data_IF_087675413915
#
_entry.id   IF_087675413915
#
_cell.length_a   1.000
_cell.length_b   1.000
_cell.length_c   1.000
_cell.angle_alpha   90.00
_cell.angle_beta   90.00
_cell.angle_gamma   90.00
#
_symmetry.space_group_name_H-M   'P 1'
#
loop_
_entity.id
_entity.type
_entity.pdbx_description
1 polymer ?
#
# COMPACT_ATOMS: atom_id res chain seq x y z
N UNK A 1 -28.15 8.80 -5.27
CA UNK A 1 -28.85 7.34 -4.92
C UNK A 1 -27.82 6.69 -5.05
N UNK A 2 -27.17 6.39 -3.83
CA UNK A 2 -25.65 5.70 -4.27
C UNK A 2 -26.02 3.93 -3.50
N UNK A 3 -26.09 3.09 -4.70
CA UNK A 3 -26.22 1.62 -3.93
C UNK A 3 -24.90 1.55 -3.55
N UNK A 4 -25.03 1.09 -1.99
CA UNK A 4 -24.36 0.32 -1.07
C UNK A 4 -24.15 -1.04 -1.62
N UNK A 5 -23.41 -1.25 -2.38
CA UNK A 5 -23.12 -2.42 -3.08
C UNK A 5 -22.23 -2.93 -1.89
N UNK A 6 -22.67 -3.90 -1.10
CA UNK A 6 -22.89 -4.53 0.55
C UNK A 6 -21.39 -6.04 0.02
N UNK A 7 -20.20 -5.67 0.16
CA UNK A 7 -19.53 -6.86 0.23
C UNK A 7 -20.17 -7.37 1.59
N UNK A 8 -19.70 -8.92 1.55
CA UNK A 8 -19.97 -9.99 2.25
C UNK A 8 -20.07 -9.67 4.04
N UNK A 9 -21.01 -9.18 5.12
CA UNK A 9 -20.73 -8.92 6.35
C UNK A 9 -19.54 -10.11 6.90
N UNK A 10 -18.84 -10.93 6.16
CA UNK A 10 -17.97 -12.24 7.12
C UNK A 10 -16.68 -11.36 6.11
N UNK A 11 -16.50 -10.86 5.01
CA UNK A 11 -15.46 -10.69 4.69
C UNK A 11 -15.09 -8.82 5.41
N UNK A 12 -15.91 -8.14 6.03
CA UNK A 12 -16.27 -6.61 6.74
C UNK A 12 -15.35 -7.50 8.12
N UNK A 13 -15.60 -8.18 8.66
CA UNK A 13 -15.18 -9.06 9.87
C UNK A 13 -13.97 -9.51 9.60
N UNK A 14 -13.65 -10.36 9.08
CA UNK A 14 -12.36 -10.17 8.36
C UNK A 14 -10.91 -9.50 8.80
N UNK A 15 -11.56 -8.87 7.82
CA UNK A 15 -11.02 -7.62 7.64
C UNK A 15 -10.77 -6.87 8.64
N UNK A 16 -11.73 -6.19 9.60
CA UNK A 16 -11.38 -5.75 10.65
C UNK A 16 -10.73 -6.60 11.73
N UNK A 17 -10.79 -7.46 11.86
CA UNK A 17 -9.96 -8.80 12.47
C UNK A 17 -8.00 -8.47 12.07
N UNK A 18 -8.28 -8.36 11.11
CA UNK A 18 -6.28 -8.21 10.64
C UNK A 18 -6.16 -6.67 10.53
N UNK A 19 -6.54 -5.91 10.02
CA UNK A 19 -6.89 -4.07 10.25
C UNK A 19 -6.45 -3.92 12.09
N UNK A 20 -7.47 -4.59 12.73
CA UNK A 20 -6.56 -3.36 14.15
C UNK A 20 -5.27 -4.13 14.57
N UNK A 21 -4.73 -5.19 13.94
CA UNK A 21 -3.42 -5.29 14.46
C UNK A 21 -2.26 -4.39 14.10
N UNK A 22 -2.45 -3.43 12.69
CA UNK A 22 -2.24 -2.96 11.74
C UNK A 22 -2.11 -0.96 12.74
N UNK A 23 -4.14 -1.38 13.61
CA UNK A 23 -3.43 0.24 14.06
C UNK A 23 -2.39 0.24 15.33
N UNK A 24 -1.57 1.08 15.47
CA UNK A 24 -1.03 1.87 16.60
C UNK A 24 -1.73 1.59 18.02
N UNK A 25 -1.15 0.92 19.21
CA UNK A 25 -1.86 0.90 19.94
C UNK A 25 -1.99 2.30 20.89
N UNK A 26 -1.46 3.47 20.46
CA UNK A 26 -1.61 4.42 21.25
C UNK A 26 -2.86 5.27 20.10
N UNK A 27 -3.28 4.74 19.17
CA UNK A 27 -4.24 5.50 18.40
C UNK A 27 -5.52 4.70 18.63
N UNK A 28 -5.07 3.17 18.68
CA UNK A 28 -6.18 2.30 19.38
C UNK A 28 -6.77 2.81 20.88
N UNK A 29 -5.92 3.26 21.78
CA UNK A 29 -6.37 3.81 23.24
C UNK A 29 -7.08 5.16 23.07
N UNK A 30 -6.37 5.95 22.07
CA UNK A 30 -7.32 7.42 21.98
C UNK A 30 -8.44 7.59 21.51
N UNK A 31 -9.18 6.53 20.64
CA UNK A 31 -10.24 6.27 20.09
C UNK A 31 -11.41 5.94 20.44
N UNK A 32 -12.81 5.82 20.58
CA UNK A 32 -13.61 5.20 21.37
C UNK A 32 -14.30 3.62 20.37
N UNK A 33 -14.32 2.74 21.09
CA UNK A 33 -14.67 1.55 20.32
C UNK A 33 -15.53 1.88 19.00
N UNK A 34 -16.58 2.76 19.26
CA UNK A 34 -17.43 3.33 18.27
C UNK A 34 -16.77 4.04 16.89
N UNK A 35 -16.09 4.85 17.30
CA UNK A 35 -15.27 6.01 16.72
C UNK A 35 -13.58 4.74 15.75
N UNK A 36 -13.13 3.80 16.60
CA UNK A 36 -12.03 2.81 15.92
C UNK A 36 -13.45 2.12 14.80
N UNK A 37 -14.50 1.62 15.43
CA UNK A 37 -15.25 0.73 14.15
C UNK A 37 -15.31 1.64 12.80
N UNK A 38 -15.86 2.56 13.22
CA UNK A 38 -15.71 3.72 12.07
C UNK A 38 -14.81 4.19 11.26
N UNK A 39 -13.47 4.72 11.75
CA UNK A 39 -12.14 4.23 11.41
C UNK A 39 -12.21 2.99 9.93
N UNK A 40 -11.92 1.98 11.08
CA UNK A 40 -11.73 0.59 10.29
C UNK A 40 -12.73 0.02 9.18
N UNK A 41 -14.02 1.01 9.52
CA UNK A 41 -15.30 0.97 7.95
C UNK A 41 -14.77 1.33 7.00
N UNK A 42 -14.58 2.94 7.27
CA UNK A 42 -13.72 3.73 6.15
C UNK A 42 -12.90 2.93 5.38
N UNK A 43 -12.09 2.72 6.10
CA UNK A 43 -10.91 1.62 5.21
C UNK A 43 -11.00 0.38 4.75
N UNK A 44 -12.35 -0.49 5.26
CA UNK A 44 -12.74 -1.28 4.87
C UNK A 44 -13.50 -0.78 3.32
N UNK A 45 -14.33 0.07 3.34
CA UNK A 45 -14.96 0.32 2.44
C UNK A 45 -14.58 0.98 1.22
N UNK A 46 -13.08 1.78 1.54
CA UNK A 46 -12.19 1.99 0.45
C UNK A 46 -11.56 0.65 -0.23
N UNK A 47 -11.17 -0.55 0.65
CA UNK A 47 -10.69 -1.75 0.03
C UNK A 47 -11.54 -2.76 -0.95
N UNK A 48 -12.40 -2.82 -0.37
CA UNK A 48 -13.29 -3.79 -0.91
C UNK A 48 -13.59 -3.29 -2.60
N UNK A 49 -13.36 -2.21 -2.86
CA UNK A 49 -13.30 -2.18 -4.46
C UNK A 49 -12.51 -1.05 -5.29
N UNK A 50 -11.41 -2.55 -6.17
CA UNK A 50 -10.15 -2.06 -6.73
C UNK A 50 -10.07 -2.28 -8.12
N UNK A 51 -10.71 -1.57 -9.27
CA UNK A 51 -10.78 -1.40 -10.88
C UNK A 51 -9.92 -1.45 -11.45
N UNK A 52 -8.68 -0.64 -10.65
CA UNK A 52 -7.61 -0.35 -12.07
C UNK A 52 -6.26 -0.79 -11.01
N UNK A 53 -5.41 -1.28 -11.43
CA UNK A 53 -4.43 -1.85 -10.78
C UNK A 53 -3.73 -0.73 -9.84
N UNK A 54 -3.79 0.15 -9.77
CA UNK A 54 -3.80 1.45 -8.93
C UNK A 54 -4.75 2.01 -7.96
N UNK A 55 -5.35 1.69 -7.08
CA UNK A 55 -6.33 2.96 -6.77
C UNK A 55 -5.68 4.20 -5.33
N UNK A 56 -6.12 4.97 -5.95
CA UNK A 56 -5.83 6.34 -4.71
C UNK A 56 -7.28 6.94 -4.38
N UNK A 57 -7.24 7.50 -3.41
CA UNK A 57 -7.90 8.21 -3.24
C UNK A 57 -7.59 9.37 -2.15
N UNK A 58 -7.37 10.41 -2.21
CA UNK A 58 -7.21 11.43 -1.27
C UNK A 58 -8.18 12.73 -1.01
N UNK A 59 -8.57 12.79 0.27
CA UNK A 59 -9.20 13.69 0.58
C UNK A 59 -9.08 14.50 2.51
N UNK A 60 -10.10 15.43 2.32
CA UNK A 60 -10.46 15.91 3.82
C UNK A 60 -11.36 15.38 4.57
N UNK A 61 -11.29 14.08 5.27
CA UNK A 61 -12.46 13.61 6.40
C UNK A 61 -13.59 15.09 6.86
N UNK A 62 -14.98 14.08 6.64
CA UNK A 62 -15.92 14.64 6.93
C UNK A 62 -15.99 15.01 8.67
N UNK A 63 -16.92 15.55 9.40
CA UNK A 63 -17.54 15.74 10.21
C UNK A 63 -17.26 14.47 11.31
N UNK A 64 -18.07 13.44 11.05
CA UNK A 64 -17.89 12.45 11.58
C UNK A 64 -16.32 11.77 11.76
N UNK A 65 -15.54 12.44 11.64
CA UNK A 65 -13.87 11.62 11.50
C UNK A 65 -13.47 12.87 12.24
N UNK A 66 -14.12 13.91 13.41
CA UNK A 66 -13.30 14.75 14.06
C UNK A 66 -12.38 14.85 14.24
N UNK A 67 -11.62 13.96 14.85
CA UNK A 67 -9.97 13.65 15.41
C UNK A 67 -8.93 14.19 14.37
N UNK A 68 -9.44 13.99 12.56
CA UNK A 68 -8.78 14.35 11.59
C UNK A 68 -9.42 15.88 10.98
N UNK A 69 -9.75 16.34 11.67
CA UNK A 69 -10.19 17.57 11.26
C UNK A 69 -9.17 18.83 10.64
N UNK A 70 -7.64 18.39 10.97
CA UNK A 70 -6.63 19.22 10.44
C UNK A 70 -5.76 18.25 9.67
N UNK A 71 -6.24 17.49 9.29
CA UNK A 71 -5.68 16.01 8.19
C UNK A 71 -5.84 15.82 7.13
N UNK A 72 -5.07 15.54 5.87
CA UNK A 72 -5.78 14.92 4.55
C UNK A 72 -5.59 13.45 4.45
N UNK A 73 -5.90 12.62 4.29
CA UNK A 73 -6.45 11.45 4.30
C UNK A 73 -6.00 10.88 2.98
N UNK A 74 -5.23 10.16 2.44
CA UNK A 74 -4.80 9.41 1.68
C UNK A 74 -4.57 8.47 1.47
N UNK A 75 -5.25 7.27 0.76
CA UNK A 75 -5.67 5.77 0.92
C UNK A 75 -5.40 5.30 -0.69
N UNK A 76 -5.01 4.16 -0.45
CA UNK A 76 -4.03 3.73 -1.85
C UNK A 76 -4.05 1.96 -1.45
N UNK A 77 -4.25 1.19 -2.49
CA UNK A 77 -4.69 0.22 -2.43
C UNK A 77 -3.78 -0.57 -4.51
N UNK A 78 -2.87 -1.13 -4.43
CA UNK A 78 -2.55 -1.80 -5.40
C UNK A 78 -1.62 -3.14 -5.35
N UNK A 79 -1.48 -3.87 -6.29
CA UNK A 79 -0.64 -4.80 -5.91
C UNK A 79 0.91 -4.98 -5.37
N UNK A 80 1.03 -5.98 -4.32
CA UNK A 80 2.20 -5.76 -3.52
C UNK A 80 3.45 -5.76 -4.48
N UNK A 81 4.26 -4.84 -4.01
CA UNK A 81 5.67 -5.09 -4.82
C UNK A 81 6.43 -4.34 -4.03
N UNK A 82 7.84 -4.42 -4.08
CA UNK A 82 9.28 -3.49 -3.53
C UNK A 82 8.78 -2.32 -3.47
N UNK A 83 9.46 -0.87 -2.63
CA UNK A 83 9.83 -0.42 -2.32
C UNK A 83 7.89 1.06 -2.43
N UNK A 84 7.05 0.48 -2.25
CA UNK A 84 5.99 0.87 -2.88
C UNK A 84 6.06 2.25 -1.17
N UNK A 85 6.25 1.83 -0.03
CA UNK A 85 6.16 2.87 1.60
C UNK A 85 7.30 3.31 0.90
N UNK A 86 8.52 2.97 1.06
CA UNK A 86 9.85 4.23 0.52
C UNK A 86 8.91 5.00 -0.32
N UNK A 87 8.43 5.12 -1.56
CA UNK A 87 8.00 5.64 -2.79
C UNK A 87 7.51 6.96 -2.40
N UNK A 88 6.27 6.44 -1.62
CA UNK A 88 5.19 7.51 -1.29
C UNK A 88 6.24 8.28 -0.01
N UNK A 89 7.26 7.75 1.25
CA UNK A 89 8.00 8.78 2.38
C UNK A 89 8.40 9.80 1.42
N UNK A 90 9.59 8.98 0.11
CA UNK A 90 10.24 10.19 -0.50
C UNK A 90 9.30 11.41 -0.94
N UNK A 91 8.22 11.18 -1.13
CA UNK A 91 7.28 11.82 -2.72
C UNK A 91 6.70 12.95 -1.27
N UNK A 92 6.27 12.31 -0.35
CA UNK A 92 5.99 13.43 1.08
C UNK A 92 6.63 14.37 1.41
N UNK A 93 8.15 13.24 1.89
CA UNK A 93 9.75 14.33 2.24
C UNK A 93 9.71 15.73 1.11
N UNK A 94 9.91 15.28 0.13
CA UNK A 94 10.09 15.85 -1.05
C UNK A 94 9.37 17.16 -1.09
N UNK A 95 7.67 17.28 -0.99
CA UNK A 95 6.89 17.87 -1.15
C UNK A 95 6.55 18.54 0.54
N UNK A 96 7.75 18.08 1.60
CA UNK A 96 7.57 19.15 2.74
C UNK A 96 6.46 18.50 3.77
N UNK A 97 5.73 17.21 2.94
CA UNK A 97 4.27 17.40 3.96
C UNK A 97 4.28 16.25 5.05
N UNK A 98 3.87 17.04 6.22
CA UNK A 98 4.09 16.57 7.64
C UNK A 98 3.27 15.02 7.81
N UNK A 99 3.61 13.80 7.56
CA UNK A 99 3.36 12.54 8.19
C UNK A 99 3.17 12.03 9.37
N UNK A 100 1.56 12.23 9.60
CA UNK A 100 1.02 11.98 11.05
C UNK A 100 1.28 10.51 11.46
N UNK A 101 0.71 9.90 10.43
CA UNK A 101 0.88 8.02 10.73
C UNK A 101 0.35 7.81 9.12
N UNK A 102 1.29 6.32 9.28
CA UNK A 102 1.02 5.95 7.78
C UNK A 102 0.56 3.92 8.67
N UNK A 103 -0.18 4.03 7.88
CA UNK A 103 -0.77 1.79 8.50
C UNK A 103 -0.54 1.25 6.68
N UNK A 104 -0.13 0.29 6.75
CA UNK A 104 0.29 -0.08 6.07
C UNK A 104 0.49 -2.18 6.00
N UNK A 105 -1.03 -2.77 6.04
CA UNK A 105 -0.78 -3.57 5.81
C UNK A 105 -1.20 -4.83 4.53
N UNK A 106 -0.68 -5.82 4.48
CA UNK A 106 -0.84 -6.39 3.35
C UNK A 106 -2.06 -7.90 3.55
N UNK A 107 -2.37 -8.29 2.68
CA UNK A 107 -3.37 -9.36 2.54
C UNK A 107 -3.27 -10.27 1.24
N UNK A 108 -3.34 -11.54 1.24
CA UNK A 108 -3.97 -12.23 0.62
C UNK A 108 -5.16 -12.00 -0.38
N UNK A 109 -5.08 -11.89 -1.38
CA UNK A 109 -6.66 -11.61 -1.79
C UNK A 109 -7.09 -11.48 -3.49
N UNK A 110 -8.21 -12.09 -3.33
CA UNK A 110 -9.02 -12.41 -4.55
C UNK A 110 -9.56 -11.42 -5.47
N UNK A 111 -9.72 -10.64 -6.23
CA UNK A 111 -10.54 -9.99 -6.65
C UNK A 111 -11.39 -10.71 -7.67
N UNK A 112 -12.84 -10.11 -8.10
CA UNK A 112 -13.72 -10.16 -9.06
C UNK A 112 -13.28 -9.94 -10.30
N UNK A 113 -13.89 -10.06 -11.38
CA UNK A 113 -13.82 -9.36 -12.49
C UNK A 113 -14.40 -7.78 -12.35
N UNK A 114 -15.22 -7.48 -11.46
CA UNK A 114 -15.74 -6.05 -11.48
C UNK A 114 -15.02 -5.40 -10.84
N UNK A 115 -13.54 -5.70 -10.08
CA UNK A 115 -12.64 -5.46 -8.98
C UNK A 115 -13.08 -5.71 -7.79
N UNK A 116 -14.40 -6.37 -7.35
CA UNK A 116 -14.82 -6.38 -5.91
C UNK A 116 -14.27 -7.29 -5.12
N UNK A 117 -13.80 -7.62 -3.68
CA UNK A 117 -13.20 -8.39 -3.23
C UNK A 117 -14.18 -9.52 -2.99
N UNK A 118 -13.34 -10.63 -3.12
CA UNK A 118 -14.24 -12.18 -3.19
C UNK A 118 -13.80 -12.61 -1.75
N UNK A 119 -12.00 -12.88 -1.82
CA UNK A 119 -11.58 -13.21 -0.18
C UNK A 119 -10.30 -12.33 0.39
N UNK A 120 -10.25 -12.50 1.28
CA UNK A 120 -9.26 -12.16 2.07
C UNK A 120 -8.91 -12.49 3.62
N UNK A 121 -7.33 -12.76 3.21
CA UNK A 121 -6.63 -13.57 4.33
C UNK A 121 -5.32 -12.82 4.96
N UNK A 122 -5.12 -12.70 6.21
CA UNK A 122 -3.83 -12.66 6.71
C UNK A 122 -3.02 -13.08 5.83
N UNK A 123 -1.76 -12.06 5.97
CA UNK A 123 -0.40 -12.88 5.13
C UNK A 123 0.13 -14.02 5.77
N UNK A 124 0.11 -14.40 7.28
CA UNK A 124 0.53 -15.49 7.65
C UNK A 124 -0.49 -17.08 7.43
N UNK A 125 -1.75 -16.50 6.41
CA UNK A 125 -2.90 -17.61 6.31
C UNK A 125 -1.79 -18.45 4.58
N UNK A 126 -1.54 -19.32 5.13
CA UNK A 126 -1.49 -20.31 3.91
C UNK A 126 -2.25 -20.27 2.77
N UNK A 127 -2.20 -19.26 1.64
CA UNK A 127 -3.02 -18.74 0.60
C UNK A 127 -1.63 -19.18 -0.73
N UNK A 128 -2.36 -19.56 -1.46
CA UNK A 128 -1.53 -18.94 -3.07
C UNK A 128 -2.34 -17.72 -3.49
N UNK A 129 -3.35 -17.09 -3.14
CA UNK A 129 -3.65 -15.95 -3.80
C UNK A 129 -3.19 -14.92 -3.56
N UNK A 130 -2.73 -13.92 -4.46
CA UNK A 130 -1.82 -12.73 -4.79
C UNK A 130 -1.67 -11.83 -3.95
N UNK A 131 -0.76 -11.03 -3.06
CA UNK A 131 -0.68 -10.02 -2.36
C UNK A 131 -1.25 -8.50 -2.67
N UNK A 132 -1.38 -8.02 -1.82
CA UNK A 132 -2.35 -6.86 -2.42
C UNK A 132 -1.90 -6.22 -0.92
N UNK A 133 -0.89 -4.50 -0.90
CA UNK A 133 -0.74 -3.99 -1.00
C UNK A 133 -2.09 -2.60 -0.37
N UNK A 134 -2.81 -2.46 1.12
CA UNK A 134 -3.17 -1.33 1.11
C UNK A 134 -2.79 -0.22 2.05
N UNK A 135 -2.36 1.10 2.19
CA UNK A 135 -2.19 1.86 2.79
C UNK A 135 -3.10 3.08 2.72
N UNK A 136 -3.21 3.40 4.72
CA UNK A 136 -3.56 4.39 4.88
C UNK A 136 -1.84 5.50 5.02
N UNK A 137 -2.44 7.16 4.73
CA UNK A 137 -1.55 7.64 5.38
C UNK A 137 -2.32 8.70 5.65
N UNK A 138 -1.87 9.52 6.77
CA UNK A 138 -2.32 10.86 7.42
C UNK A 138 -1.17 12.12 7.09
N UNK A 139 -1.56 12.81 6.78
CA UNK A 139 -0.67 14.49 6.65
C UNK A 139 -1.20 15.43 7.24
N UNK A 140 -0.47 16.17 6.66
CA UNK A 140 -1.56 17.68 7.50
C UNK A 140 -2.06 18.02 6.29
N UNK A 141 -3.07 18.68 6.55
CA UNK A 141 -4.49 19.29 5.95
C UNK A 141 -3.75 19.85 4.62
N UNK A 142 -4.29 19.45 3.12
CA UNK A 142 -4.00 19.87 2.06
C UNK A 142 -5.36 20.69 1.58
N UNK A 143 -4.79 21.76 0.74
CA UNK A 143 -6.03 22.27 0.07
C UNK A 143 -6.51 21.68 -1.56
N UNK A 144 -7.32 22.19 -2.32
CA UNK A 144 -7.82 20.80 -3.27
C UNK A 144 -6.96 20.72 -4.45
N UNK A 145 -6.29 21.87 -4.71
CA UNK A 145 -5.41 21.63 -5.84
C UNK A 145 -4.16 20.91 -5.30
N UNK A 146 -3.53 20.99 -4.25
CA UNK A 146 -2.48 20.30 -3.79
C UNK A 146 -3.09 19.52 -3.89
N UNK A 147 -4.13 18.58 -3.38
CA UNK A 147 -4.74 16.94 -3.16
C UNK A 147 -5.00 16.44 -4.76
N UNK A 148 -5.44 17.51 -5.96
CA UNK A 148 -5.31 16.87 -6.92
C UNK A 148 -4.09 16.65 -7.43
N UNK A 149 -3.06 17.40 -7.17
CA UNK A 149 -1.62 17.38 -8.03
C UNK A 149 -0.83 16.49 -7.21
N UNK A 150 -1.21 15.94 -5.78
CA UNK A 150 -1.06 14.97 -5.27
C UNK A 150 -1.10 13.30 -5.68
N UNK A 151 -2.30 13.29 -5.95
CA UNK A 151 -3.01 12.17 -6.53
C UNK A 151 -2.32 11.47 -8.33
N UNK A 152 -2.37 13.11 -8.69
CA UNK A 152 -1.57 12.59 -10.19
C UNK A 152 -0.74 12.27 -10.01
N UNK A 153 0.71 12.41 -9.32
CA UNK A 153 1.79 12.35 -8.84
C UNK A 153 2.06 10.77 -8.41
N UNK A 154 1.19 11.02 -7.34
CA UNK A 154 1.42 9.36 -6.71
C UNK A 154 0.74 8.24 -7.54
N UNK A 155 -0.09 8.38 -8.89
CA UNK A 155 -0.48 7.62 -9.76
C UNK A 155 0.56 7.35 -10.67
N UNK A 156 1.17 8.46 -11.24
CA UNK A 156 2.60 8.27 -12.26
C UNK A 156 3.44 7.46 -11.59
N UNK A 157 3.95 7.42 -10.21
CA UNK A 157 5.32 7.30 -9.66
C UNK A 157 4.38 5.71 -9.23
N UNK A 158 3.75 5.28 -8.67
CA UNK A 158 3.10 4.41 -9.05
C UNK A 158 3.39 2.76 -9.99
N UNK A 159 2.76 3.48 -11.34
CA UNK A 159 2.85 3.05 -12.53
C UNK A 159 4.22 2.79 -13.29
N UNK A 160 4.80 3.94 -12.78
CA UNK A 160 6.45 4.04 -13.22
C UNK A 160 7.26 3.13 -11.97
N UNK A 161 7.27 3.38 -10.57
CA UNK A 161 7.58 1.85 -9.76
C UNK A 161 7.37 0.61 -10.39
N UNK A 162 6.39 0.00 -10.93
CA UNK A 162 5.37 -1.35 -11.08
C UNK A 162 6.49 -1.75 -12.63
N UNK A 163 7.10 -0.52 -13.37
CA UNK A 163 7.66 -1.17 -14.61
C UNK A 163 8.93 -1.32 -14.10
N UNK A 164 9.66 -0.80 -13.04
CA UNK A 164 11.08 -0.32 -12.73
C UNK A 164 11.35 -1.40 -11.94
N UNK A 165 10.31 -2.30 -11.08
CA UNK A 165 10.76 -3.72 -10.56
C UNK A 165 9.91 -4.71 -10.84
N UNK A 166 9.80 -4.58 -11.78
CA UNK A 166 9.06 -5.67 -13.02
C UNK A 166 10.17 -7.15 -13.34
N UNK A 167 11.59 -6.48 -12.97
CA UNK A 167 12.52 -7.32 -13.59
C UNK A 167 13.61 -7.86 -12.35
N UNK A 168 12.82 -7.15 -11.11
CA UNK A 168 13.41 -7.40 -9.92
C UNK A 168 13.72 -8.67 -9.58
N UNK A 169 12.82 -9.81 -9.59
CA UNK A 169 12.61 -10.91 -9.11
C UNK A 169 13.63 -11.83 -10.01
N UNK A 170 13.76 -11.24 -11.51
CA UNK A 170 14.65 -11.73 -12.31
C UNK A 170 16.05 -12.09 -12.05
N UNK A 171 16.05 -10.27 -12.09
CA UNK A 171 17.49 -10.10 -11.28
C UNK A 171 18.00 -10.58 -9.87
N UNK A 172 16.91 -10.77 -8.88
CA UNK A 172 17.34 -11.17 -7.41
C UNK A 172 17.41 -12.51 -8.04
N UNK A 173 16.64 -13.60 -8.57
CA UNK A 173 17.16 -14.70 -8.92
C UNK A 173 18.51 -15.08 -9.55
N UNK A 174 18.73 -14.25 -10.28
CA UNK A 174 20.71 -14.60 -11.40
C UNK A 174 21.26 -14.05 -10.04
N UNK A 175 21.02 -13.04 -9.25
CA UNK A 175 22.35 -12.88 -8.11
C UNK A 175 22.13 -13.93 -6.97
N UNK A 176 21.09 -14.35 -6.88
CA UNK A 176 21.28 -15.33 -5.71
C UNK A 176 21.66 -16.74 -6.27
N UNK A 177 21.70 -17.01 -7.82
CA UNK A 177 22.27 -18.11 -7.94
C UNK A 177 24.01 -17.88 -8.34
N UNK A 178 24.34 -16.52 -9.27
CA UNK A 178 25.78 -16.56 -8.94
C UNK A 178 26.51 -16.23 -7.56
N UNK A 179 26.00 -16.08 -6.09
CA UNK A 179 26.00 -16.33 -5.26
C UNK A 179 26.78 -17.72 -4.42
N UNK A 180 25.77 -18.85 -5.58
CA UNK A 180 25.92 -20.00 -5.13
C UNK A 180 27.38 -20.41 -6.06
N UNK A 181 28.30 -20.23 -5.00
CA UNK A 181 29.64 -21.18 -5.30
C UNK A 181 30.70 -20.07 -5.51
N UNK A 182 30.89 -19.06 -4.96
CA UNK A 182 31.50 -18.06 -4.56
C UNK A 182 32.27 -18.26 -3.52
N UNK A 183 33.51 -17.58 -2.90
CA UNK A 183 33.85 -17.43 -2.00
C UNK A 183 33.15 -16.72 -0.65
N UNK A 184 33.60 -16.85 0.15
CA UNK A 184 32.77 -15.96 1.65
C UNK A 184 32.83 -14.12 1.59
N UNK A 185 33.52 -13.94 0.55
CA UNK A 185 33.74 -12.37 0.63
C UNK A 185 33.05 -11.96 -0.20
N UNK A 186 33.05 -12.68 -1.49
CA UNK A 186 32.78 -12.30 -2.89
C UNK A 186 30.68 -12.69 -1.86
N UNK A 187 30.57 -13.70 -1.49
CA UNK A 187 28.81 -13.91 -1.14
C UNK A 187 28.55 -12.96 0.06
N UNK A 188 29.70 -12.33 0.85
CA UNK A 188 28.81 -11.44 1.58
C UNK A 188 28.21 -10.07 0.82
N UNK A 189 29.39 -9.86 -0.20
CA UNK A 189 29.29 -8.35 -0.91
C UNK A 189 27.98 -8.87 -1.69
N UNK A 190 27.25 -10.19 -2.32
CA UNK A 190 26.70 -10.15 -2.76
C UNK A 190 25.08 -9.95 -2.19
N UNK A 191 25.16 -10.89 -0.90
CA UNK A 191 24.09 -10.72 -0.18
C UNK A 191 24.49 -8.95 0.43
N UNK A 192 25.02 -8.18 0.90
CA UNK A 192 24.76 -6.53 1.05
C UNK A 192 23.97 -5.87 -0.58
N UNK A 193 24.54 -6.58 -1.54
CA UNK A 193 24.31 -5.63 -2.45
C UNK A 193 22.87 -6.02 -3.26
N UNK A 194 22.19 -7.35 -2.40
CA UNK A 194 20.83 -7.45 -2.58
C UNK A 194 19.87 -6.87 -1.68
N UNK A 195 20.46 -6.22 -0.35
CA UNK A 195 19.91 -5.93 0.41
C UNK A 195 19.81 -4.40 0.31
N UNK A 196 20.95 -3.67 -0.10
CA UNK A 196 21.18 -2.18 -0.54
C UNK A 196 21.28 -1.47 -1.44
N UNK A 197 21.15 -2.29 -2.51
CA UNK A 197 21.61 -1.94 -4.00
C UNK A 197 19.79 -2.24 -5.19
N UNK A 198 19.60 -0.69 -4.44
CA UNK A 198 17.88 -0.66 -5.23
C UNK A 198 17.93 0.32 -6.14
N UNK A 199 19.38 0.64 -6.99
CA UNK A 199 18.88 1.70 -8.26
C UNK A 199 19.46 1.32 -9.55
N UNK A 200 19.44 0.01 -9.42
CA UNK A 200 19.24 -0.66 -11.18
C UNK A 200 18.48 -1.62 -11.03
N UNK A 201 17.10 -0.66 -11.96
CA UNK A 201 16.11 -1.54 -12.98
C UNK A 201 17.10 -2.13 -14.22
N UNK A 202 17.27 -3.39 -14.32
CA UNK A 202 17.29 -3.33 -15.99
C UNK A 202 16.15 -3.26 -17.05
N UNK A 203 16.16 -2.18 -17.25
CA UNK A 203 14.82 -1.78 -18.59
C UNK A 203 15.36 -2.29 -19.89
N UNK A 204 15.16 -3.46 -20.32
CA UNK A 204 15.06 -3.75 -21.56
C UNK A 204 14.30 -2.94 -22.31
N UNK A 205 14.96 -2.26 -23.34
CA UNK A 205 14.63 -1.45 -24.38
C UNK A 205 14.71 -2.45 -25.51
N UNK A 206 13.64 -2.89 -26.03
CA UNK A 206 13.63 -3.04 -27.47
C UNK A 206 14.06 -2.17 -28.41
N UNK A 207 14.96 -2.35 -28.74
CA UNK A 207 15.58 -1.99 -29.80
C UNK A 207 15.60 -2.30 -31.34
N UNK A 208 14.35 -1.11 -31.58
CA UNK A 208 13.86 -1.25 -33.08
C UNK A 208 15.16 -1.10 -33.85
#
# INVERSE_FOLDING_TARGET
MTTQSNASPILKERYSEIFRFYVPSVQASFLTSADLDRFIEARFNFFQERKDEVKIDIHNPGDEFYWLINSTVVEITLPDSRFIVETLIDYCTYHEYQINMIIHPLYHVERGADGRLRTLESVEAASDAPLETQIYLEINRLEADEMESMQRDLLANFVELRTIVSDYESVDRLLSEFSSGQDAETSAVLSWLREYFVLLGAAQTDSR
#
